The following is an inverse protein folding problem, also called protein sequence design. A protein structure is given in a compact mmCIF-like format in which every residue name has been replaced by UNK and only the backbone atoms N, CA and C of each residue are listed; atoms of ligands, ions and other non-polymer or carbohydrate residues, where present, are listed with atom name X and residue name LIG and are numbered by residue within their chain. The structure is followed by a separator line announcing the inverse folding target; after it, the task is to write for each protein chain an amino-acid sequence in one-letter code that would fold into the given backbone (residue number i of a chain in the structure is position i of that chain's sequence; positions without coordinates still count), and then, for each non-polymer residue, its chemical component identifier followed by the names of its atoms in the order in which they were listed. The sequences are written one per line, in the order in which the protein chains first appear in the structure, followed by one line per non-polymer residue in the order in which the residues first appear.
data_IF_801141500531
#
_entry.id   IF_801141500531
#
_cell.length_a   1.000
_cell.length_b   1.000
_cell.length_c   1.000
_cell.angle_alpha   90.00
_cell.angle_beta   90.00
_cell.angle_gamma   90.00
#
_symmetry.space_group_name_H-M   'P 1'
#
loop_
_entity.id
_entity.type
_entity.pdbx_description
1 polymer ?
#
# COMPACT_ATOMS: atom_id res chain seq x y z
N UNK A 1 -44.06 22.45 1.78
CA UNK A 1 -43.30 21.95 1.38
C UNK A 1 -43.16 21.31 0.63
N UNK A 2 -41.82 21.49 0.57
CA UNK A 2 -40.80 20.67 -1.12
C UNK A 2 -40.63 19.13 -0.94
N UNK A 3 -41.10 18.74 -2.16
CA UNK A 3 -41.32 17.17 -2.11
C UNK A 3 -39.90 16.74 -2.03
N UNK A 4 -38.62 16.82 -2.48
CA UNK A 4 -37.92 16.35 -2.20
C UNK A 4 -36.79 16.36 -0.76
N UNK A 5 -37.61 17.08 -0.07
CA UNK A 5 -37.52 17.26 1.71
C UNK A 5 -37.77 16.29 2.00
N UNK A 6 -39.46 15.45 1.43
CA UNK A 6 -40.18 14.67 2.28
C UNK A 6 -39.44 13.69 1.99
N UNK A 7 -39.34 13.26 0.74
CA UNK A 7 -38.39 12.32 0.21
C UNK A 7 -36.99 12.12 0.93
N UNK A 8 -36.13 12.85 0.92
CA UNK A 8 -35.26 12.89 2.23
C UNK A 8 -35.48 12.52 3.36
N UNK A 9 -36.55 12.92 4.25
CA UNK A 9 -36.73 12.75 5.40
C UNK A 9 -37.23 11.40 5.52
N UNK A 10 -37.97 10.79 4.81
CA UNK A 10 -38.18 9.13 4.51
C UNK A 10 -36.95 8.67 4.35
N UNK A 11 -36.24 8.74 3.61
CA UNK A 11 -34.95 8.08 3.08
C UNK A 11 -34.05 8.25 4.55
N UNK A 12 -33.81 9.03 5.43
CA UNK A 12 -33.31 9.22 6.31
C UNK A 12 -34.17 8.17 7.47
N UNK A 13 -34.90 8.05 7.69
CA UNK A 13 -36.03 7.78 8.23
C UNK A 13 -35.75 5.74 8.40
N UNK A 14 -36.23 5.38 6.57
CA UNK A 14 -35.99 4.04 6.47
C UNK A 14 -34.70 3.74 5.49
N UNK A 15 -34.17 4.49 4.83
CA UNK A 15 -32.97 3.99 4.12
C UNK A 15 -32.87 3.78 3.05
N UNK A 16 -34.21 3.30 1.89
CA UNK A 16 -34.40 3.41 0.61
C UNK A 16 -35.96 4.24 0.72
N UNK A 17 -35.80 4.34 -0.73
CA UNK A 17 -37.46 4.16 -1.01
C UNK A 17 -37.53 4.10 -2.51
N UNK A 18 -38.82 3.51 -3.08
CA UNK A 18 -39.02 3.24 -4.28
C UNK A 18 -40.18 3.62 -5.19
N UNK A 19 -39.76 4.51 -6.12
CA UNK A 19 -40.78 5.37 -6.69
C UNK A 19 -41.26 4.85 -8.21
N UNK A 20 -42.44 4.19 -8.32
CA UNK A 20 -43.09 3.52 -9.49
C UNK A 20 -43.02 4.50 -10.55
N UNK A 21 -42.09 4.10 -11.47
CA UNK A 21 -42.02 4.82 -13.10
C UNK A 21 -40.66 5.71 -12.67
N UNK A 22 -39.87 5.17 -11.55
CA UNK A 22 -38.51 6.73 -11.81
C UNK A 22 -37.76 5.28 -11.16
N UNK A 23 -37.36 5.05 -10.19
CA UNK A 23 -36.55 4.08 -9.73
C UNK A 23 -36.49 3.94 -8.11
N UNK A 24 -35.18 3.02 -7.45
CA UNK A 24 -35.44 3.21 -6.02
C UNK A 24 -33.89 4.11 -5.75
N UNK A 25 -34.23 5.02 -4.62
CA UNK A 25 -33.50 5.23 -4.34
C UNK A 25 -33.01 4.78 -2.71
N UNK A 26 -31.43 5.20 -2.32
CA UNK A 26 -31.25 4.50 -0.95
C UNK A 26 -30.24 4.94 -0.77
N UNK A 27 -29.99 5.39 0.74
CA UNK A 27 -28.64 5.86 1.41
C UNK A 27 -27.68 4.81 1.17
N UNK A 28 -26.08 4.79 0.74
CA UNK A 28 -25.22 4.16 0.59
C UNK A 28 -24.36 4.58 1.46
N UNK A 29 -23.39 3.78 2.65
CA UNK A 29 -22.61 4.04 3.43
C UNK A 29 -21.17 4.49 2.38
N UNK A 30 -20.61 5.62 2.75
CA UNK A 30 -19.27 6.17 1.68
C UNK A 30 -18.44 6.18 2.65
N UNK A 31 -16.83 5.83 2.55
CA UNK A 31 -15.65 5.82 3.12
C UNK A 31 -15.04 7.52 3.40
N UNK A 32 -14.62 7.44 4.01
CA UNK A 32 -12.85 8.71 4.13
C UNK A 32 -12.77 9.06 2.75
N UNK A 33 -12.62 10.01 2.09
CA UNK A 33 -12.21 10.35 0.88
C UNK A 33 -11.23 11.52 0.81
N UNK A 34 -10.34 11.33 0.28
CA UNK A 34 -9.31 12.59 0.10
C UNK A 34 -9.84 13.18 -1.23
N UNK A 35 -10.35 14.58 -0.97
CA UNK A 35 -10.27 15.88 -2.07
C UNK A 35 -9.12 16.55 -2.24
N UNK A 36 -8.49 15.93 -3.43
CA UNK A 36 -7.32 16.50 -4.18
C UNK A 36 -7.32 18.19 -4.07
N UNK A 37 -8.62 18.41 -4.55
CA UNK A 37 -9.02 19.54 -5.31
C UNK A 37 -9.31 20.64 -4.03
N UNK A 38 -10.11 20.58 -2.88
CA UNK A 38 -10.18 21.27 -1.60
C UNK A 38 -8.71 20.88 -0.80
N UNK A 39 -8.26 20.22 -0.79
CA UNK A 39 -6.86 19.76 0.26
C UNK A 39 -7.20 19.26 1.26
N UNK A 40 -8.17 18.17 1.19
CA UNK A 40 -8.99 18.31 2.31
C UNK A 40 -9.36 16.37 2.70
N UNK A 41 -9.61 15.96 3.59
CA UNK A 41 -10.28 14.60 3.84
C UNK A 41 -11.50 14.39 4.37
N UNK A 42 -12.31 14.23 3.38
CA UNK A 42 -13.78 14.22 3.69
C UNK A 42 -13.86 13.26 4.59
N UNK A 43 -14.60 13.52 5.77
CA UNK A 43 -14.68 12.41 6.84
C UNK A 43 -16.12 10.70 6.38
N UNK A 44 -16.26 9.61 6.80
CA UNK A 44 -16.91 8.92 6.21
C UNK A 44 -18.71 9.38 6.40
N UNK A 45 -19.02 8.98 5.91
CA UNK A 45 -20.95 9.53 5.58
C UNK A 45 -21.95 8.40 4.73
N UNK A 46 -22.83 9.16 4.46
CA UNK A 46 -23.82 8.61 3.45
C UNK A 46 -23.93 9.52 2.33
N UNK A 47 -24.26 9.42 1.48
CA UNK A 47 -24.52 9.45 0.42
C UNK A 47 -26.17 8.99 -0.19
N UNK A 48 -27.16 9.82 -0.78
CA UNK A 48 -27.77 9.61 -1.34
C UNK A 48 -27.63 8.76 -2.74
N UNK A 49 -27.62 7.58 -3.36
CA UNK A 49 -27.65 6.75 -3.83
C UNK A 49 -28.91 6.31 -4.92
N UNK A 50 -29.09 6.00 -6.53
CA UNK A 50 -29.59 5.80 -6.95
C UNK A 50 -29.73 4.64 -7.63
N UNK A 51 -30.97 3.63 -8.08
CA UNK A 51 -31.05 2.53 -8.97
C UNK A 51 -31.78 2.68 -9.94
N UNK A 52 -32.18 2.46 -11.43
CA UNK A 52 -32.93 2.46 -12.10
C UNK A 52 -33.23 1.74 -12.29
N UNK A 53 -34.16 0.92 -11.76
CA UNK A 53 -34.84 -0.08 -11.61
C UNK A 53 -36.21 -0.22 -11.34
N UNK A 54 -37.48 -0.74 -12.45
CA UNK A 54 -38.82 -0.63 -12.03
C UNK A 54 -39.16 -0.76 -10.37
N UNK A 55 -39.74 0.24 -9.76
CA UNK A 55 -40.06 -0.12 -7.98
C UNK A 55 -41.21 -0.35 -7.83
N UNK A 56 -41.52 -1.46 -7.34
CA UNK A 56 -42.73 -1.69 -6.86
C UNK A 56 -43.64 -0.76 -5.87
N UNK A 57 -45.52 -0.38 -5.59
CA UNK A 57 -45.52 0.83 -4.66
C UNK A 57 -45.44 0.40 -3.77
N UNK A 58 -44.48 1.83 -3.03
CA UNK A 58 -43.90 1.41 -1.61
C UNK A 58 -45.18 1.65 -0.51
N UNK A 59 -46.53 1.89 -0.09
CA UNK A 59 -47.08 1.67 0.83
C UNK A 59 -46.87 2.41 1.80
N UNK A 60 -45.68 2.54 2.68
CA UNK A 60 -44.99 3.28 3.91
C UNK A 60 -44.86 4.61 3.37
N UNK A 61 -44.16 4.97 2.18
CA UNK A 61 -44.53 6.21 1.55
C UNK A 61 -45.41 6.98 1.38
N UNK A 62 -46.02 6.53 0.65
CA UNK A 62 -47.59 7.35 0.40
C UNK A 62 -48.31 7.62 1.80
N UNK A 63 -48.33 6.44 2.92
CA UNK A 63 -49.33 6.79 3.95
C UNK A 63 -48.21 8.12 4.72
N UNK A 64 -46.87 7.77 4.81
CA UNK A 64 -45.80 8.76 5.55
C UNK A 64 -46.13 10.53 4.68
N UNK A 65 -46.43 10.49 3.58
CA UNK A 65 -46.38 11.08 2.79
C UNK A 65 -48.11 11.93 2.93
N UNK A 66 -49.10 11.01 2.81
CA UNK A 66 -50.57 11.31 2.94
C UNK A 66 -50.42 12.00 4.56
N UNK A 67 -49.69 11.34 5.59
CA UNK A 67 -49.69 11.99 6.73
C UNK A 67 -48.84 13.23 7.01
N UNK A 68 -48.04 13.60 6.38
CA UNK A 68 -47.31 14.72 6.71
C UNK A 68 -47.82 15.89 5.76
N UNK A 69 -48.60 15.80 4.63
CA UNK A 69 -49.33 16.73 4.03
C UNK A 69 -50.87 17.04 4.51
N UNK A 70 -51.50 15.84 5.48
CA UNK A 70 -52.52 15.68 5.93
C UNK A 70 -53.72 15.32 4.38
N UNK A 71 -53.29 14.78 3.40
CA UNK A 71 -54.16 14.44 2.37
C UNK A 71 -54.40 12.54 2.16
N UNK A 72 -55.59 12.45 1.28
CA UNK A 72 -55.73 10.87 1.12
C UNK A 72 -54.11 10.39 0.73
N UNK A 73 -54.33 9.09 1.06
CA UNK A 73 -53.24 7.86 0.54
C UNK A 73 -53.60 7.93 -1.25
N UNK A 74 -54.92 8.15 -1.37
CA UNK A 74 -55.36 8.29 -3.34
C UNK A 74 -54.65 9.73 -3.51
N UNK A 75 -54.67 10.84 -3.35
CA UNK A 75 -54.01 11.84 -3.70
C UNK A 75 -52.81 11.68 -3.39
N UNK A 76 -51.76 11.52 -2.28
CA UNK A 76 -50.43 11.10 -1.98
C UNK A 76 -49.88 10.49 -3.10
N UNK A 77 -50.80 9.15 -3.87
CA UNK A 77 -50.01 8.31 -4.67
C UNK A 77 -50.09 9.33 -6.30
N UNK A 78 -51.28 9.92 -6.48
CA UNK A 78 -51.06 10.67 -7.83
C UNK A 78 -50.13 11.90 -7.50
N UNK A 79 -49.89 12.61 -6.18
CA UNK A 79 -49.08 13.71 -6.39
C UNK A 79 -47.33 12.82 -6.73
N UNK A 80 -47.09 11.57 -6.10
CA UNK A 80 -45.75 11.03 -6.31
C UNK A 80 -45.69 10.56 -8.08
N UNK A 81 -47.04 10.20 -8.70
CA UNK A 81 -46.79 10.15 -9.72
C UNK A 81 -46.69 11.05 -10.52
N UNK A 82 -47.39 12.37 -10.60
CA UNK A 82 -47.12 13.68 -11.21
C UNK A 82 -45.90 14.14 -10.82
N UNK A 83 -45.20 13.83 -9.79
CA UNK A 83 -43.94 14.28 -9.72
C UNK A 83 -43.08 13.70 -10.45
N UNK A 84 -43.15 12.74 -10.48
CA UNK A 84 -42.34 11.37 -11.14
C UNK A 84 -42.41 11.63 -12.81
N UNK A 85 -43.40 11.89 -13.13
CA UNK A 85 -43.88 12.57 -14.50
C UNK A 85 -43.13 13.74 -15.08
N UNK A 86 -43.12 14.76 -14.25
CA UNK A 86 -42.65 15.91 -13.90
C UNK A 86 -40.67 15.50 -14.27
N UNK A 87 -40.25 14.64 -13.64
CA UNK A 87 -38.56 14.29 -13.34
C UNK A 87 -38.71 14.15 -14.82
N UNK A 88 -39.41 12.95 -15.34
CA UNK A 88 -39.03 12.17 -16.81
C UNK A 88 -39.15 12.89 -17.83
N UNK A 89 -39.74 14.39 -17.96
CA UNK A 89 -40.24 15.17 -19.11
C UNK A 89 -38.81 16.13 -18.76
N UNK A 90 -38.23 16.36 -17.49
CA UNK A 90 -37.32 17.61 -17.77
C UNK A 90 -36.35 16.80 -17.85
N UNK A 91 -36.03 15.58 -17.67
CA UNK A 91 -34.98 14.66 -18.02
C UNK A 91 -34.61 14.51 -19.57
N UNK A 92 -35.81 14.36 -20.36
CA UNK A 92 -35.99 13.91 -21.63
C UNK A 92 -35.47 15.37 -21.99
N UNK A 93 -35.80 16.56 -21.82
CA UNK A 93 -35.73 17.94 -22.56
C UNK A 93 -34.61 18.47 -22.16
N UNK A 94 -34.10 18.67 -20.85
CA UNK A 94 -32.93 19.38 -20.55
C UNK A 94 -31.65 18.61 -20.54
N UNK A 95 -31.74 17.06 -20.61
CA UNK A 95 -30.15 16.18 -20.39
C UNK A 95 -29.86 16.15 -18.72
N UNK A 96 -31.16 16.99 -17.43
CA UNK A 96 -30.31 17.13 -16.65
C UNK A 96 -31.23 17.73 -15.49
N UNK A 97 -31.39 16.98 -14.40
CA UNK A 97 -32.16 17.37 -13.33
C UNK A 97 -31.74 17.28 -11.97
N UNK A 98 -31.71 18.55 -11.36
CA UNK A 98 -31.52 18.86 -9.84
C UNK A 98 -32.73 18.90 -9.31
N UNK A 99 -32.03 17.87 -8.02
CA UNK A 99 -33.23 17.84 -6.75
C UNK A 99 -32.44 18.08 -5.48
N UNK A 100 -33.31 19.17 -4.87
CA UNK A 100 -33.03 19.59 -3.90
C UNK A 100 -32.60 18.91 -2.63
N UNK A 101 -31.57 19.12 -1.89
CA UNK A 101 -30.83 18.10 -0.90
C UNK A 101 -30.80 16.52 -1.35
N UNK A 102 -31.23 15.73 -2.64
CA UNK A 102 -30.99 14.80 -2.91
C UNK A 102 -29.96 14.23 -4.02
N UNK A 103 -29.71 15.36 -4.70
CA UNK A 103 -28.39 15.01 -5.68
C UNK A 103 -29.20 15.70 -7.41
N UNK A 104 -28.66 15.47 -8.16
CA UNK A 104 -28.36 16.04 -9.70
C UNK A 104 -28.39 14.31 -10.67
N UNK A 105 -29.27 14.58 -11.47
CA UNK A 105 -29.65 13.43 -12.53
C UNK A 105 -28.71 14.11 -13.66
N UNK A 106 -28.44 13.04 -14.53
CA UNK A 106 -27.83 13.08 -16.09
C UNK A 106 -28.16 12.50 -16.56
N UNK A 107 -28.48 12.60 -18.16
CA UNK A 107 -28.42 11.50 -19.21
C UNK A 107 -27.44 12.13 -19.90
N UNK A 108 -26.92 10.26 -19.92
CA UNK A 108 -25.99 10.21 -20.82
C UNK A 108 -25.58 9.32 -21.69
N UNK A 109 -25.26 8.96 -22.91
CA UNK A 109 -25.54 7.84 -23.74
C UNK A 109 -26.62 7.12 -24.29
N UNK A 110 -27.81 7.63 -23.66
CA UNK A 110 -29.19 7.20 -23.43
C UNK A 110 -29.31 6.26 -21.98
N UNK A 111 -28.22 6.85 -20.78
CA UNK A 111 -28.22 6.11 -19.54
C UNK A 111 -28.41 7.07 -18.31
N UNK A 112 -29.51 6.71 -17.67
CA UNK A 112 -29.57 7.78 -16.67
C UNK A 112 -28.34 7.67 -15.64
N UNK A 113 -28.03 8.99 -15.61
CA UNK A 113 -26.63 8.74 -14.18
C UNK A 113 -27.04 9.49 -13.28
N UNK A 114 -27.05 9.81 -11.49
CA UNK A 114 -26.78 9.99 -10.62
C UNK A 114 -25.34 10.12 -9.60
N UNK A 115 -25.17 11.72 -9.41
CA UNK A 115 -24.30 12.31 -8.53
C UNK A 115 -25.38 12.36 -6.94
N UNK A 116 -25.51 11.88 -6.12
CA UNK A 116 -26.03 12.08 -4.75
C UNK A 116 -25.17 13.15 -4.24
N UNK A 117 -25.93 13.91 -3.12
CA UNK A 117 -25.80 14.53 -1.98
C UNK A 117 -24.93 13.71 -0.87
N UNK A 118 -23.94 14.06 -0.68
CA UNK A 118 -23.15 13.90 0.50
C UNK A 118 -23.49 14.70 1.83
N UNK A 119 -23.84 13.73 2.92
CA UNK A 119 -23.95 14.27 3.81
C UNK A 119 -23.49 13.50 5.31
N UNK A 120 -22.84 14.29 6.16
CA UNK A 120 -22.51 13.12 7.44
C UNK A 120 -24.02 13.10 8.20
N UNK A 121 -24.59 14.15 8.28
CA UNK A 121 -26.04 14.02 9.20
C UNK A 121 -26.96 12.82 8.68
N UNK A 122 -27.06 11.97 7.56
CA UNK A 122 -27.31 10.98 7.68
C UNK A 122 -27.18 9.33 8.60
N UNK A 123 -26.16 9.68 9.48
CA UNK A 123 -26.10 8.53 10.12
C UNK A 123 -25.20 9.35 11.68
N UNK A 124 -26.28 8.94 12.63
CA UNK A 124 -25.51 9.23 13.89
C UNK A 124 -24.36 8.42 14.44
N UNK A 125 -23.49 7.45 13.67
CA UNK A 125 -22.79 7.17 13.27
C UNK A 125 -20.98 7.77 13.38
N UNK A 126 -21.47 9.12 12.29
CA UNK A 126 -20.31 9.58 12.32
C UNK A 126 -20.51 11.41 12.65
N UNK A 127 -21.62 11.02 14.13
CA UNK A 127 -20.96 12.24 14.49
C UNK A 127 -19.81 12.74 15.50
N UNK A 128 -19.52 13.79 15.05
CA UNK A 128 -18.27 14.73 15.86
C UNK A 128 -17.10 14.24 14.60
N UNK A 129 -17.08 13.55 13.91
CA UNK A 129 -16.00 12.95 12.46
C UNK A 129 -16.27 14.95 11.52
N UNK A 130 -14.77 15.59 11.71
CA UNK A 130 -14.65 16.69 10.85
C UNK A 130 -13.72 16.67 9.63
N UNK A 131 -14.11 17.52 9.10
CA UNK A 131 -13.00 17.66 7.86
C UNK A 131 -12.14 18.01 8.14
N UNK A 132 -10.65 16.95 7.43
CA UNK A 132 -9.44 17.89 7.78
C UNK A 132 -8.66 18.45 6.92
N UNK A 133 -8.38 19.44 7.04
CA UNK A 133 -8.15 20.03 5.69
C UNK A 133 -6.03 20.02 6.04
N UNK A 134 -5.62 19.57 4.98
CA UNK A 134 -4.39 19.05 4.64
C UNK A 134 -3.16 20.39 3.95
N UNK A 135 -2.23 20.28 4.53
CA UNK A 135 -0.97 21.50 4.32
C UNK A 135 -0.29 20.90 3.70
N UNK A 136 -0.15 21.12 2.32
CA UNK A 136 1.16 20.57 1.50
C UNK A 136 2.43 20.37 1.55
N UNK A 137 2.78 18.98 2.12
CA UNK A 137 4.45 18.78 2.95
C UNK A 137 5.08 19.13 1.59
N UNK A 138 5.75 20.84 1.42
CA UNK A 138 6.83 20.82 0.46
C UNK A 138 8.37 20.17 1.32
N UNK A 139 8.38 18.78 0.75
CA UNK A 139 9.77 18.25 1.01
C UNK A 139 10.69 19.22 0.87
N UNK A 140 11.34 20.28 1.24
CA UNK A 140 12.29 20.91 0.59
C UNK A 140 13.62 19.91 1.37
N UNK A 141 14.10 18.85 0.46
CA UNK A 141 15.32 18.39 0.19
C UNK A 141 16.63 18.20 1.42
N UNK A 142 15.78 17.53 2.85
CA UNK A 142 16.63 17.06 3.79
C UNK A 142 17.15 15.82 3.12
N UNK A 143 18.47 15.94 2.91
CA UNK A 143 19.15 14.84 2.13
C UNK A 143 19.61 13.89 2.97
N UNK A 144 18.23 12.66 2.99
CA UNK A 144 18.02 10.98 3.28
C UNK A 144 19.72 10.88 3.19
N UNK A 145 19.90 10.69 4.20
CA UNK A 145 21.93 10.23 4.51
C UNK A 145 21.24 8.52 4.86
N UNK A 146 22.15 8.09 3.93
CA UNK A 146 21.88 6.42 4.05
C UNK A 146 20.36 6.03 2.81
N UNK A 147 21.14 5.56 1.52
CA UNK A 147 21.99 3.90 1.78
C UNK A 147 22.90 4.42 0.10
N UNK A 148 23.56 3.14 0.28
CA UNK A 148 24.74 3.80 -0.23
C UNK A 148 24.70 3.24 -1.84
N UNK A 149 25.24 4.00 -2.84
CA UNK A 149 26.14 3.37 -3.85
C UNK A 149 26.94 4.48 -4.56
N UNK A 150 28.39 4.51 -4.54
CA UNK A 150 29.48 4.79 -5.72
C UNK A 150 29.66 6.41 -5.57
N UNK A 151 29.95 6.43 -4.70
CA UNK A 151 30.92 8.02 -4.36
C UNK A 151 32.26 7.63 -5.55
N UNK A 152 31.70 8.59 -6.49
CA UNK A 152 32.85 8.97 -7.44
C UNK A 152 33.87 9.80 -6.73
N UNK A 153 35.08 10.00 -7.11
CA UNK A 153 36.17 10.17 -6.65
C UNK A 153 36.83 12.21 -7.23
N UNK A 154 35.50 12.63 -6.79
CA UNK A 154 35.26 13.83 -7.29
C UNK A 154 36.41 14.86 -6.14
N UNK A 155 38.42 15.01 -7.21
CA UNK A 155 39.19 15.62 -6.90
C UNK A 155 38.63 17.12 -6.94
N UNK A 156 38.55 17.74 -5.28
CA UNK A 156 38.32 18.69 -5.25
C UNK A 156 39.47 19.73 -4.70
N UNK A 157 39.52 21.01 -5.20
CA UNK A 157 40.38 22.29 -4.90
C UNK A 157 41.66 21.69 -3.75
N UNK A 158 41.38 20.54 -3.04
CA UNK A 158 42.18 20.74 -1.51
C UNK A 158 43.20 19.57 -1.85
N UNK A 159 43.38 19.50 -3.24
CA UNK A 159 44.30 18.05 -3.69
C UNK A 159 45.80 18.98 -3.71
N UNK A 160 45.41 20.09 -3.97
CA UNK A 160 47.11 21.06 -4.33
C UNK A 160 47.64 21.04 -2.92
N UNK A 161 47.22 21.02 -2.48
CA UNK A 161 48.17 20.56 -0.48
C UNK A 161 48.95 19.02 -0.41
N UNK A 162 48.47 18.50 -0.77
CA UNK A 162 49.10 17.19 -1.23
C UNK A 162 49.97 16.79 -1.80
N UNK A 163 50.57 17.99 -3.18
CA UNK A 163 51.39 17.96 -4.21
C UNK A 163 52.50 18.22 -3.87
N UNK A 164 53.05 18.93 -2.49
CA UNK A 164 54.17 19.91 -1.69
C UNK A 164 54.77 18.30 -1.34
N UNK A 165 54.08 17.47 -0.57
CA UNK A 165 54.57 15.82 0.29
C UNK A 165 54.92 15.37 -0.90
N UNK A 166 54.22 14.89 -1.84
CA UNK A 166 54.82 13.90 -3.22
C UNK A 166 55.62 14.26 -3.93
N UNK A 167 55.91 16.22 -3.89
CA UNK A 167 57.28 16.37 -4.25
C UNK A 167 58.27 16.15 -3.56
N UNK A 168 58.27 16.28 -2.15
CA UNK A 168 59.06 16.13 -0.87
C UNK A 168 59.42 14.71 -1.01
N UNK A 169 59.05 13.46 -1.19
CA UNK A 169 58.97 12.01 -1.08
C UNK A 169 59.68 11.96 -2.21
N UNK A 170 59.70 12.67 -3.87
CA UNK A 170 59.88 12.15 -4.92
C UNK A 170 61.33 12.45 -5.17
N UNK A 171 61.93 13.66 -4.55
CA UNK A 171 63.18 14.28 -4.15
C UNK A 171 63.88 13.95 -3.13
N UNK A 172 63.40 13.35 -2.13
CA UNK A 172 63.86 12.74 -1.14
C UNK A 172 64.36 11.08 -2.16
N UNK A 173 63.67 10.44 -2.84
CA UNK A 173 63.81 8.89 -3.12
C UNK A 173 64.59 9.74 -4.73
N UNK A 174 64.73 10.03 -5.04
CA UNK A 174 65.81 10.30 -6.26
C UNK A 174 67.31 10.82 -5.67
N UNK A 175 67.60 11.80 -4.35
CA UNK A 175 68.51 12.07 -3.82
C UNK A 175 69.07 10.86 -3.20
N UNK A 176 68.46 9.70 -2.49
CA UNK A 176 68.92 8.83 -2.07
C UNK A 176 69.36 7.34 -2.94
N UNK A 177 68.78 7.23 -4.56
CA UNK A 177 69.57 6.50 -5.39
C UNK A 177 70.39 7.32 -5.53
N UNK A 178 70.81 8.67 -5.91
CA UNK A 178 71.66 9.34 -6.76
C UNK A 178 73.15 9.61 -6.01
N UNK A 179 72.88 10.16 -4.57
CA UNK A 179 73.91 9.86 -3.53
C UNK A 179 74.11 9.51 -2.41
N UNK A 180 73.81 7.71 -2.47
CA UNK A 180 73.62 6.88 -1.54
C UNK A 180 74.90 6.58 -0.34
N UNK A 181 75.99 6.93 -1.07
CA UNK A 181 77.55 7.03 -0.30
C UNK A 181 77.50 8.01 0.89
N UNK A 182 76.72 9.26 0.77
CA UNK A 182 76.84 10.23 1.91
C UNK A 182 75.87 10.04 2.38
N UNK A 183 74.56 9.04 2.67
CA UNK A 183 73.45 8.72 3.31
C UNK A 183 73.68 7.65 4.01
N UNK A 184 74.58 6.66 3.18
CA UNK A 184 74.40 5.40 4.03
C UNK A 184 75.98 4.80 4.08
N UNK A 185 76.89 5.60 3.66
CA UNK A 185 78.54 5.64 4.12
C UNK A 185 79.06 4.30 2.97
N UNK A 186 80.35 4.38 3.40
CA UNK A 186 80.89 3.04 2.19
C UNK A 186 80.83 1.86 3.15
N UNK A 187 80.12 0.90 1.57
CA UNK A 187 80.03 -0.40 2.29
C UNK A 187 80.88 -1.13 2.82
N UNK A 188 81.06 -1.68 4.06
CA UNK A 188 81.78 -2.41 4.67
C UNK A 188 82.81 -4.12 4.48
N UNK A 189 81.76 -4.08 3.64
CA UNK A 189 81.84 -5.87 3.64
C UNK A 189 82.24 -5.82 1.77
N UNK A 190 83.54 -6.47 1.75
CA UNK A 190 83.81 -6.85 0.61
C UNK A 190 84.18 -8.32 0.32
N UNK A 191 84.28 -9.19 -0.68
CA UNK A 191 84.56 -10.35 -0.99
C UNK A 191 83.61 -11.81 -0.16
N UNK A 192 83.43 -12.53 -1.39
CA UNK A 192 82.43 -13.93 -0.95
C UNK A 192 83.25 -15.05 -0.73
N UNK A 193 82.05 -15.49 0.45
CA UNK A 193 82.40 -16.62 0.84
C UNK A 193 82.37 -17.95 -0.28
N UNK A 194 83.88 -18.63 -0.20
CA UNK A 194 84.28 -19.45 -1.54
C UNK A 194 83.73 -20.75 -0.64
N UNK A 195 83.38 -21.54 -2.01
CA UNK A 195 82.70 -23.09 -1.79
C UNK A 195 83.33 -23.89 -2.05
N UNK A 196 84.42 -24.52 -0.79
CA UNK A 196 84.85 -25.62 -1.34
C UNK A 196 84.37 -26.95 -0.05
N UNK A 197 83.43 -28.22 -0.60
CA UNK A 197 84.07 -29.55 -0.85
C UNK A 197 83.57 -30.42 0.67
N UNK A 198 82.50 -31.19 0.44
CA UNK A 198 82.41 -32.18 1.38
C UNK A 198 82.98 -33.50 1.47
N UNK A 199 83.35 -34.15 2.81
CA UNK A 199 83.51 -35.49 2.72
C UNK A 199 83.31 -35.87 4.80
N UNK A 200 83.29 -37.04 5.36
CA UNK A 200 82.24 -37.95 4.58
C UNK A 200 81.34 -38.76 5.80
N UNK A 201 80.30 -38.45 6.16
CA UNK A 201 79.17 -39.39 6.79
C UNK A 201 79.51 -40.83 7.99
N UNK A 202 79.23 -40.37 9.03
CA UNK A 202 77.82 -41.54 10.11
C UNK A 202 76.94 -40.96 10.99
N UNK A 203 75.88 -40.81 10.88
CA UNK A 203 75.19 -41.74 11.79
C UNK A 203 75.39 -41.86 12.86
N UNK A 204 75.13 -41.11 13.79
CA UNK A 204 73.37 -41.43 14.26
C UNK A 204 72.56 -40.95 13.76
N UNK A 205 71.14 -41.42 13.35
CA UNK A 205 70.18 -41.17 12.50
C UNK A 205 68.75 -41.67 12.81
N UNK A 206 67.72 -40.78 12.31
CA UNK A 206 66.04 -40.67 11.93
C UNK A 206 65.53 -40.59 12.91
N UNK A 207 63.77 -39.63 13.31
CA UNK A 207 63.84 -39.04 12.58
C UNK A 207 62.92 -37.93 13.09
N UNK A 208 63.11 -36.40 12.86
CA UNK A 208 62.70 -35.80 11.52
C UNK A 208 61.47 -35.95 11.26
N UNK A 209 60.71 -34.53 10.63
CA UNK A 209 60.86 -33.50 10.96
C UNK A 209 59.71 -33.04 10.70
N UNK A 210 59.35 -31.54 10.59
CA UNK A 210 58.70 -30.54 9.99
C UNK A 210 57.31 -31.18 9.17
N UNK A 211 56.44 -30.82 10.16
CA UNK A 211 55.84 -29.23 9.31
C UNK A 211 54.93 -29.33 8.22
N UNK A 212 53.58 -28.49 8.02
CA UNK A 212 53.20 -28.10 6.92
C UNK A 212 52.37 -28.55 5.95
N UNK A 213 51.58 -28.58 5.65
CA UNK A 213 50.45 -28.28 4.15
C UNK A 213 49.17 -29.44 4.58
N UNK A 214 48.12 -28.24 4.19
CA UNK A 214 46.91 -28.62 3.78
C UNK A 214 45.86 -29.32 4.39
N UNK A 215 44.57 -28.71 4.70
CA UNK A 215 43.29 -29.01 4.72
C UNK A 215 43.11 -29.24 3.08
N UNK A 216 41.89 -30.43 2.86
CA UNK A 216 40.62 -30.57 3.35
C UNK A 216 40.32 -32.28 3.92
N UNK A 217 39.24 -32.37 3.93
CA UNK A 217 38.50 -33.60 3.90
C UNK A 217 38.93 -34.97 4.70
N UNK A 218 38.46 -35.90 4.88
CA UNK A 218 36.76 -36.20 5.05
C UNK A 218 36.85 -37.48 6.05
N UNK A 219 35.45 -38.07 6.19
CA UNK A 219 34.85 -39.29 6.70
C UNK A 219 35.57 -40.18 7.42
N UNK A 220 34.51 -40.70 8.79
CA UNK A 220 34.18 -41.27 9.26
C UNK A 220 35.45 -42.55 9.93
N UNK A 221 34.91 -43.29 11.26
CA UNK A 221 34.37 -44.48 11.69
C UNK A 221 33.84 -44.60 13.19
N UNK A 222 33.10 -44.15 13.05
CA UNK A 222 32.40 -46.30 14.45
C UNK A 222 33.29 -45.79 15.43
N UNK A 223 32.71 -46.93 16.59
CA UNK A 223 31.52 -46.89 17.46
C UNK A 223 32.15 -47.28 18.37
N UNK A 224 31.37 -46.86 19.86
CA UNK A 224 29.65 -46.40 20.07
C UNK A 224 29.97 -46.46 21.34
N UNK A 225 28.91 -45.77 22.02
CA UNK A 225 27.95 -46.34 22.90
C UNK A 225 26.63 -45.29 23.71
N UNK A 226 25.21 -45.72 23.20
CA UNK A 226 24.28 -45.64 24.37
C UNK A 226 24.19 -44.99 25.35
N UNK A 227 22.98 -43.88 25.26
CA UNK A 227 21.47 -43.64 24.55
C UNK A 227 20.54 -42.76 25.00
N UNK A 228 20.17 -42.46 23.86
CA UNK A 228 18.49 -41.99 23.70
C UNK A 228 17.91 -40.78 24.84
N UNK A 229 17.62 -39.48 24.77
CA UNK A 229 16.84 -39.50 23.69
C UNK A 229 16.40 -38.10 23.26
N UNK A 230 16.40 -38.00 21.76
CA UNK A 230 15.49 -37.47 20.81
C UNK A 230 15.33 -36.32 21.08
N UNK A 231 16.15 -35.52 19.52
CA UNK A 231 15.66 -34.18 19.15
C UNK A 231 14.22 -34.04 18.58
N UNK A 232 14.34 -32.92 18.14
CA UNK A 232 13.30 -31.86 17.20
C UNK A 232 13.31 -32.17 15.94
N UNK A 233 12.12 -31.71 15.48
CA UNK A 233 11.71 -31.46 13.90
C UNK A 233 10.40 -30.10 13.49
N UNK A 234 11.77 -29.10 12.62
CA UNK A 234 10.67 -28.32 12.03
C UNK A 234 10.61 -29.19 10.21
N UNK A 235 9.37 -28.49 9.93
CA UNK A 235 8.84 -28.76 8.47
C UNK A 235 7.48 -29.01 8.34
N UNK A 236 6.78 -28.55 7.28
CA UNK A 236 7.14 -27.56 6.12
C UNK A 236 5.72 -26.30 5.98
N UNK A 237 5.73 -25.57 5.01
CA UNK A 237 5.18 -24.50 4.78
C UNK A 237 3.89 -25.46 3.81
N UNK A 238 2.69 -25.38 4.11
CA UNK A 238 1.85 -25.71 2.89
C UNK A 238 0.79 -24.90 2.10
N UNK A 239 1.15 -24.45 0.90
CA UNK A 239 0.26 -23.84 0.09
C UNK A 239 -1.22 -24.24 0.12
N UNK A 240 -2.12 -23.04 0.03
CA UNK A 240 -2.80 -22.99 -0.09
C UNK A 240 -3.72 -23.13 -1.37
N UNK A 241 -4.72 -23.67 -1.46
CA UNK A 241 -4.66 -23.84 -2.94
C UNK A 241 -6.39 -23.97 -2.92
N UNK A 242 -7.19 -23.22 -4.31
CA UNK A 242 -8.48 -23.12 -4.39
C UNK A 242 -8.89 -24.47 -4.74
N UNK A 243 -10.03 -25.09 -4.00
CA UNK A 243 -10.73 -25.79 -5.80
C UNK A 243 -12.62 -25.17 -5.02
N UNK A 244 -12.53 -25.12 -6.33
CA UNK A 244 -14.41 -24.17 -6.42
C UNK A 244 -15.25 -25.34 -6.63
N UNK A 245 -16.43 -25.63 -5.37
CA UNK A 245 -17.47 -26.38 -5.75
C UNK A 245 -19.02 -25.43 -6.31
N UNK A 246 -20.11 -26.41 -6.92
CA UNK A 246 -20.59 -25.97 -7.69
C UNK A 246 -22.64 -26.32 -6.91
N UNK A 247 -23.28 -25.23 -7.03
CA UNK A 247 -24.04 -25.56 -6.68
C UNK A 247 -25.45 -26.15 -5.61
N UNK A 248 -25.70 -25.35 -5.04
CA UNK A 248 -26.81 -25.28 -3.84
C UNK A 248 -28.23 -24.49 -3.85
N UNK A 249 -29.24 -25.23 -4.62
CA UNK A 249 -30.36 -24.84 -4.76
C UNK A 249 -31.43 -24.52 -3.18
N UNK A 250 -31.49 -23.32 -2.73
CA UNK A 250 -32.25 -23.14 -1.21
C UNK A 250 -33.50 -23.53 -1.62
N UNK A 251 -33.96 -24.22 -1.42
CA UNK A 251 -35.52 -24.94 -0.78
C UNK A 251 -36.36 -23.87 -0.43
N UNK A 252 -37.37 -23.45 -0.89
CA UNK A 252 -38.43 -22.67 0.12
C UNK A 252 -39.25 -23.51 1.09
N UNK A 253 -38.73 -22.62 2.41
CA UNK A 253 -39.31 -22.78 3.81
C UNK A 253 -41.25 -23.04 3.18
N UNK A 254 -41.74 -24.43 3.95
CA UNK A 254 -43.26 -24.19 3.91
C UNK A 254 -43.53 -23.37 4.90
N UNK A 255 -44.73 -22.34 4.45
CA UNK A 255 -45.94 -22.08 5.52
C UNK A 255 -46.36 -23.23 6.42
N UNK A 256 -46.68 -22.82 7.96
CA UNK A 256 -47.25 -23.46 8.97
C UNK A 256 -49.05 -23.07 8.17
N UNK A 257 -49.88 -24.14 7.77
CA UNK A 257 -51.34 -23.88 8.00
C UNK A 257 -51.84 -23.55 9.56
N UNK A 258 -53.18 -22.70 9.52
CA UNK A 258 -53.84 -22.38 10.73
C UNK A 258 -53.69 -23.49 11.89
N UNK A 259 -54.52 -23.38 12.63
CA UNK A 259 -55.64 -24.11 13.88
C UNK A 259 -55.90 -23.19 14.26
#
# INVERSE_FOLDING_TARGET
MNFSQLLLEFLQKHGSVSLTGFGIFYLKNINAVVDEAGKSILPPGKEVAFQNKSGEREIEFISFLSAQKNISELEAEIEIRKRVTSWNSTLEKEGKLLLENLGTFFLADHQIHFKGTRSENFSPDFYGLEEITISEITNKNTPSTNIAEKKSFTFSKSVYWVIPLVISVLALTYFGITQPEKIFGKKSFKDGFNKKTVQKLKKDSVKIDSATFLNPNLDSSLTDTLKSSIIPQKTSSKKWSSKKHINSKWKKAKKPQNR
#
